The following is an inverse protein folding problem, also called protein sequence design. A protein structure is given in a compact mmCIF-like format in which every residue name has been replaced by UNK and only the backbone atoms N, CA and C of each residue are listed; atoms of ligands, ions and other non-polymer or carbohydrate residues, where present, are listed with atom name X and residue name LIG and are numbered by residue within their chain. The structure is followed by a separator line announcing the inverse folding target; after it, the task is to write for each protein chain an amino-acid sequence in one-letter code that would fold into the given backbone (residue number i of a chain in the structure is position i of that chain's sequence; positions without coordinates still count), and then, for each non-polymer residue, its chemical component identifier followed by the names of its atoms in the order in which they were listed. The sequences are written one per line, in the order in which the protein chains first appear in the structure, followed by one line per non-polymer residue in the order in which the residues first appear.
data_IF_014294881772
#
_entry.id   IF_014294881772
#
_cell.length_a   1.000
_cell.length_b   1.000
_cell.length_c   1.000
_cell.angle_alpha   90.00
_cell.angle_beta   90.00
_cell.angle_gamma   90.00
#
_symmetry.space_group_name_H-M   'P 1'
#
loop_
_entity.id
_entity.type
_entity.pdbx_description
1 polymer ?
#
# COMPACT_ATOMS: atom_id res chain seq x y z
N UNK A 1 21.12 12.26 -20.84
CA UNK A 1 19.68 13.00 -19.70
C UNK A 1 19.81 12.39 -18.47
N UNK A 2 20.36 13.45 -17.76
CA UNK A 2 19.99 13.30 -16.01
C UNK A 2 18.41 13.64 -15.47
N UNK A 3 17.71 14.26 -16.22
CA UNK A 3 16.54 15.08 -15.81
C UNK A 3 15.19 14.08 -16.65
N UNK A 4 14.09 14.26 -16.31
CA UNK A 4 13.17 13.72 -17.20
C UNK A 4 12.25 14.48 -17.85
N UNK A 5 12.31 14.41 -19.14
CA UNK A 5 11.36 14.97 -20.03
C UNK A 5 10.04 15.56 -20.03
N UNK A 6 9.14 14.75 -19.24
CA UNK A 6 8.17 15.29 -18.57
C UNK A 6 7.75 16.53 -17.38
N UNK A 7 8.75 15.86 -16.51
CA UNK A 7 8.44 16.62 -15.10
C UNK A 7 9.57 16.96 -14.82
N UNK A 8 10.65 17.21 -15.81
CA UNK A 8 11.78 17.57 -15.40
C UNK A 8 12.49 18.06 -13.99
N UNK A 9 12.30 16.47 -13.16
CA UNK A 9 12.50 15.83 -12.07
C UNK A 9 13.84 14.65 -12.23
N UNK A 10 15.04 14.60 -11.39
CA UNK A 10 16.29 13.93 -11.49
C UNK A 10 15.12 11.91 -12.02
N UNK A 11 16.30 11.48 -12.71
CA UNK A 11 15.82 10.23 -13.28
C UNK A 11 16.72 9.27 -12.15
N UNK A 12 16.04 8.31 -11.91
CA UNK A 12 16.84 7.73 -11.24
C UNK A 12 16.62 6.00 -11.85
N UNK A 13 17.78 4.93 -11.37
CA UNK A 13 17.98 3.85 -11.99
C UNK A 13 16.89 3.22 -11.22
N UNK A 14 16.12 2.33 -12.03
CA UNK A 14 14.87 1.70 -11.84
C UNK A 14 15.52 0.22 -11.35
N UNK A 15 15.07 0.11 -10.27
CA UNK A 15 15.28 -0.62 -9.14
C UNK A 15 14.05 -1.99 -9.62
N UNK A 16 14.45 -3.36 -9.63
CA UNK A 16 13.82 -4.68 -9.84
C UNK A 16 12.64 -4.29 -11.64
N UNK A 17 13.50 -4.28 -12.26
CA UNK A 17 12.10 -3.65 -14.05
C UNK A 17 11.44 -4.54 -13.71
N UNK A 18 12.09 -5.99 -13.96
CA UNK A 18 10.76 -7.18 -14.12
C UNK A 18 9.38 -7.24 -13.21
N UNK A 19 9.96 -7.09 -11.43
CA UNK A 19 8.55 -6.68 -10.57
C UNK A 19 8.09 -5.63 -11.00
N UNK A 20 8.14 -4.21 -11.27
CA UNK A 20 7.70 -3.35 -11.85
C UNK A 20 6.77 -2.88 -12.94
N UNK A 21 7.49 -3.95 -14.09
CA UNK A 21 6.79 -3.73 -15.60
C UNK A 21 6.32 -5.11 -15.50
N UNK A 22 5.95 -5.76 -14.58
CA UNK A 22 4.94 -7.13 -14.89
C UNK A 22 3.88 -6.86 -15.51
N UNK A 23 2.94 -7.39 -16.01
CA UNK A 23 1.43 -6.91 -16.87
C UNK A 23 1.93 -6.19 -17.45
N UNK A 24 2.70 -5.06 -17.99
CA UNK A 24 3.22 -4.27 -18.62
C UNK A 24 3.28 -4.71 -20.12
N UNK A 25 3.32 -3.83 -21.38
CA UNK A 25 3.69 -4.03 -22.70
C UNK A 25 4.82 -3.90 -22.51
N UNK A 26 5.77 -3.35 -21.49
CA UNK A 26 6.81 -3.20 -21.44
C UNK A 26 7.81 -4.01 -20.97
N UNK A 27 7.29 -5.63 -20.26
CA UNK A 27 7.70 -6.00 -19.65
C UNK A 27 9.50 -6.67 -20.00
N UNK A 28 8.91 -7.03 -21.64
CA UNK A 28 9.85 -7.55 -22.21
C UNK A 28 11.42 -7.03 -22.01
N UNK A 29 11.28 -5.22 -22.42
CA UNK A 29 12.44 -4.29 -22.26
C UNK A 29 12.54 -3.94 -20.85
N UNK A 30 11.81 -4.66 -19.59
CA UNK A 30 12.42 -4.55 -18.17
C UNK A 30 13.56 -5.93 -18.14
N UNK A 31 13.23 -7.17 -18.91
CA UNK A 31 13.68 -8.55 -18.69
C UNK A 31 15.37 -8.16 -19.61
N UNK A 32 15.67 -7.67 -20.78
CA UNK A 32 16.42 -7.09 -21.38
C UNK A 32 17.35 -6.54 -20.37
N UNK A 33 16.85 -5.60 -19.69
CA UNK A 33 17.23 -4.27 -19.22
C UNK A 33 18.52 -4.64 -17.61
N UNK A 34 17.83 -6.01 -17.43
CA UNK A 34 18.96 -6.67 -16.11
C UNK A 34 20.12 -7.44 -16.80
N UNK A 35 20.08 -7.48 -18.44
CA UNK A 35 21.27 -8.09 -19.75
C UNK A 35 21.85 -6.53 -19.99
N UNK A 36 21.51 -6.24 -20.29
CA UNK A 36 21.99 -5.21 -20.62
C UNK A 36 22.24 -4.18 -20.02
N UNK A 37 21.66 -2.66 -20.79
CA UNK A 37 21.88 -1.33 -19.98
C UNK A 37 20.46 -1.18 -19.04
N UNK A 38 20.68 -0.84 -17.50
CA UNK A 38 19.69 -0.34 -16.94
C UNK A 38 18.81 1.12 -17.19
N UNK A 39 17.42 0.57 -17.15
CA UNK A 39 16.55 1.72 -17.15
C UNK A 39 16.16 2.78 -15.95
N UNK A 40 16.01 4.21 -16.81
CA UNK A 40 15.84 5.09 -15.43
C UNK A 40 14.20 5.41 -15.25
N UNK A 41 14.24 5.85 -13.98
CA UNK A 41 12.64 6.22 -13.96
C UNK A 41 12.60 7.80 -13.23
N UNK A 42 11.35 8.41 -13.74
CA UNK A 42 10.94 9.61 -13.00
C UNK A 42 10.59 9.28 -11.80
N UNK A 43 10.68 9.58 -10.47
CA UNK A 43 9.97 8.59 -9.41
C UNK A 43 8.42 9.53 -9.23
N UNK A 44 8.62 10.69 -9.61
CA UNK A 44 7.25 11.63 -9.39
C UNK A 44 6.30 11.23 -10.66
N UNK A 45 6.52 10.80 -11.77
CA UNK A 45 5.71 10.79 -12.93
C UNK A 45 5.63 9.45 -13.68
N UNK A 46 6.61 8.56 -12.87
CA UNK A 46 6.19 7.05 -13.36
C UNK A 46 7.01 6.75 -15.07
N UNK A 47 7.48 7.38 -15.34
CA UNK A 47 8.42 7.94 -17.02
C UNK A 47 9.08 6.94 -16.98
N UNK A 48 9.93 6.05 -17.66
CA UNK A 48 10.66 5.22 -18.10
C UNK A 48 11.79 5.53 -19.43
N UNK A 49 12.70 5.85 -18.87
CA UNK A 49 13.43 6.09 -20.01
C UNK A 49 14.60 5.09 -19.89
N UNK A 50 15.44 4.99 -21.42
CA UNK A 50 16.35 4.47 -21.92
C UNK A 50 17.57 5.08 -20.86
N UNK A 51 18.63 4.10 -20.82
CA UNK A 51 19.92 4.67 -20.78
C UNK A 51 20.64 5.80 -21.28
N UNK A 52 20.00 5.80 -22.92
CA UNK A 52 20.50 7.48 -23.43
C UNK A 52 19.41 8.35 -23.59
N UNK A 53 18.56 8.02 -22.58
CA UNK A 53 17.63 9.38 -22.29
C UNK A 53 16.15 9.02 -22.97
N UNK A 54 16.43 7.88 -24.14
CA UNK A 54 14.73 8.21 -25.02
C UNK A 54 13.82 7.65 -24.33
N UNK A 55 12.46 8.34 -24.12
CA UNK A 55 11.36 7.74 -23.33
C UNK A 55 10.54 6.55 -23.76
N UNK A 56 10.84 5.44 -23.07
CA UNK A 56 10.24 4.36 -23.40
C UNK A 56 8.58 4.28 -23.37
N UNK A 57 8.48 4.55 -22.29
CA UNK A 57 7.04 4.37 -21.83
C UNK A 57 6.62 5.62 -20.74
N UNK A 58 5.21 6.56 -21.07
CA UNK A 58 4.96 7.33 -19.92
C UNK A 58 4.08 6.59 -18.70
N UNK A 59 4.74 7.02 -17.58
CA UNK A 59 3.75 6.47 -16.88
C UNK A 59 3.41 5.00 -16.30
N UNK A 60 4.26 4.73 -16.80
CA UNK A 60 4.23 2.69 -17.10
C UNK A 60 4.37 2.17 -15.65
N UNK A 61 5.41 2.76 -14.85
CA UNK A 61 5.70 2.45 -13.52
C UNK A 61 4.98 2.82 -12.39
N UNK A 62 4.56 2.56 -11.43
CA UNK A 62 3.95 3.09 -10.20
C UNK A 62 5.11 4.12 -9.43
N UNK A 63 4.62 4.81 -9.58
CA UNK A 63 5.64 5.99 -8.63
C UNK A 63 5.88 5.76 -7.12
N UNK A 64 6.36 6.59 -6.39
CA UNK A 64 7.44 6.38 -4.86
C UNK A 64 5.72 6.62 -4.07
N UNK A 65 5.27 7.23 -4.26
CA UNK A 65 4.02 7.85 -3.55
C UNK A 65 2.88 7.25 -3.99
N UNK A 66 2.71 6.02 -4.67
CA UNK A 66 1.74 4.83 -4.87
C UNK A 66 2.00 4.20 -3.98
N UNK A 67 3.31 3.72 -4.32
CA UNK A 67 3.94 2.69 -3.41
C UNK A 67 3.76 2.76 -2.30
N UNK A 68 3.89 3.64 -1.32
CA UNK A 68 4.39 3.57 -0.06
C UNK A 68 2.78 4.05 0.23
N UNK A 69 1.98 4.75 -0.25
CA UNK A 69 0.31 4.89 0.00
C UNK A 69 -0.09 3.03 -0.21
N UNK A 70 0.20 2.41 -0.87
CA UNK A 70 -0.28 0.87 -1.01
C UNK A 70 0.24 0.43 0.07
N UNK A 71 1.53 0.42 0.34
CA UNK A 71 2.33 -0.32 1.34
C UNK A 71 1.67 0.24 3.15
N UNK A 72 1.19 1.23 3.20
CA UNK A 72 0.61 2.24 4.33
C UNK A 72 -1.39 1.19 4.26
N UNK A 73 -1.73 1.17 3.32
CA UNK A 73 -3.08 0.67 3.16
C UNK A 73 -3.01 -0.75 3.57
N UNK A 74 -2.16 -1.47 3.23
CA UNK A 74 -1.61 -2.91 3.78
C UNK A 74 -0.99 -2.97 4.98
N UNK A 75 -0.74 -2.07 5.49
CA UNK A 75 -0.20 -2.06 7.05
C UNK A 75 -1.52 -1.80 7.55
N UNK A 76 -2.48 -0.63 7.34
CA UNK A 76 -3.94 -0.58 8.32
C UNK A 76 -4.73 -1.20 8.00
N UNK A 77 -4.72 -2.51 7.13
CA UNK A 77 -5.46 -3.72 6.70
C UNK A 77 -4.85 -4.76 8.08
N UNK A 78 -3.93 -4.65 7.63
CA UNK A 78 -3.19 -5.77 8.76
C UNK A 78 -3.46 -5.30 10.08
N UNK A 79 -3.48 -3.91 10.82
CA UNK A 79 -3.60 -3.85 12.01
C UNK A 79 -5.17 -3.78 12.17
N UNK A 80 -5.90 -3.65 11.87
CA UNK A 80 -7.13 -4.32 11.45
C UNK A 80 -7.11 -5.46 11.83
N UNK A 81 -7.20 -6.16 11.40
CA UNK A 81 -7.15 -8.14 11.22
C UNK A 81 -6.38 -8.05 12.86
N UNK A 82 -5.25 -7.56 13.16
CA UNK A 82 -4.82 -7.75 14.48
C UNK A 82 -5.60 -7.61 15.52
N UNK A 83 -6.12 -6.49 15.41
CA UNK A 83 -6.86 -5.99 16.52
C UNK A 83 -8.37 -6.70 16.75
N UNK A 84 -8.74 -7.27 15.53
CA UNK A 84 -9.74 -8.10 15.40
C UNK A 84 -9.20 -9.06 16.09
N UNK A 85 -8.23 -9.87 15.93
CA UNK A 85 -7.84 -11.73 16.63
C UNK A 85 -7.56 -11.48 18.30
N UNK A 86 -6.74 -10.04 18.53
CA UNK A 86 -6.88 -9.92 20.28
C UNK A 86 -8.15 -9.63 20.69
N UNK A 87 -9.06 -9.15 19.98
CA UNK A 87 -10.66 -9.17 20.90
C UNK A 87 -11.37 -10.07 20.71
N UNK A 88 -11.00 -11.38 19.69
CA UNK A 88 -11.60 -12.76 19.30
C UNK A 88 -10.92 -13.13 20.77
N UNK A 89 -9.62 -13.18 20.99
CA UNK A 89 -8.33 -13.93 21.51
C UNK A 89 -9.12 -13.75 23.31
N UNK A 90 -9.28 -12.55 23.52
CA UNK A 90 -9.87 -11.65 24.98
C UNK A 90 -11.01 -12.65 25.57
N UNK A 91 -12.05 -12.35 24.53
CA UNK A 91 -13.69 -12.74 24.41
C UNK A 91 -13.35 -13.98 24.71
N UNK A 92 -12.96 -14.86 24.09
CA UNK A 92 -12.64 -16.65 24.34
C UNK A 92 -12.23 -16.98 25.30
N UNK A 93 -10.70 -15.64 26.13
CA UNK A 93 -10.35 -16.25 27.10
C UNK A 93 -11.34 -15.84 28.04
N UNK A 94 -12.24 -14.96 28.44
CA UNK A 94 -13.52 -14.09 29.31
C UNK A 94 -14.38 -15.58 28.92
N UNK A 95 -14.57 -16.20 27.89
CA UNK A 95 -15.83 -17.27 28.07
C UNK A 95 -15.13 -18.67 28.46
N UNK A 96 -13.82 -18.81 28.66
CA UNK A 96 -13.22 -19.77 29.22
C UNK A 96 -12.89 -19.79 30.60
N UNK A 97 -12.56 -18.24 31.26
CA UNK A 97 -12.44 -18.14 32.87
C UNK A 97 -14.14 -18.50 33.13
N UNK A 98 -14.72 -17.63 32.41
CA UNK A 98 -16.59 -17.92 33.12
C UNK A 98 -17.10 -19.26 33.42
N UNK A 99 -16.98 -20.20 32.12
CA UNK A 99 -17.12 -21.80 32.55
C UNK A 99 -16.33 -22.30 33.42
N UNK A 100 -15.37 -21.70 34.32
CA UNK A 100 -14.55 -22.39 36.01
C UNK A 100 -14.67 -22.40 36.64
N UNK A 101 -15.69 -20.94 37.36
CA UNK A 101 -15.84 -20.66 38.62
C UNK A 101 -17.14 -19.84 38.78
N UNK A 102 -18.10 -19.89 39.59
CA UNK A 102 -19.30 -19.59 40.34
C UNK A 102 -19.49 -18.06 40.08
N UNK A 103 -18.60 -17.22 40.65
CA UNK A 103 -18.86 -15.48 40.72
C UNK A 103 -18.69 -15.01 39.24
N UNK A 104 -18.34 -15.78 38.27
CA UNK A 104 -18.00 -14.94 36.98
C UNK A 104 -18.70 -14.63 36.11
N UNK A 105 -20.12 -15.38 35.87
CA UNK A 105 -20.80 -15.24 34.73
C UNK A 105 -21.94 -14.05 34.99
N UNK A 106 -21.65 -13.05 35.90
CA UNK A 106 -22.42 -11.53 35.76
C UNK A 106 -21.19 -10.63 35.43
N UNK A 107 -19.96 -11.04 35.71
CA UNK A 107 -18.93 -9.63 34.98
C UNK A 107 -18.30 -10.18 33.17
N UNK A 108 -18.10 -11.56 33.48
CA UNK A 108 -17.86 -11.80 31.86
C UNK A 108 -18.55 -11.40 30.61
N UNK A 109 -19.95 -11.06 30.91
CA UNK A 109 -20.52 -10.82 30.00
C UNK A 109 -20.21 -8.99 29.47
N UNK A 110 -20.34 -8.62 30.73
CA UNK A 110 -20.05 -6.98 30.80
C UNK A 110 -18.57 -6.40 29.98
N UNK A 111 -17.32 -7.03 30.39
CA UNK A 111 -16.06 -6.81 30.43
C UNK A 111 -16.18 -7.37 28.51
N UNK A 112 -17.01 -8.45 28.17
CA UNK A 112 -16.97 -8.82 26.74
C UNK A 112 -17.63 -7.66 25.93
N UNK A 113 -18.59 -7.19 26.11
CA UNK A 113 -19.68 -6.07 25.83
C UNK A 113 -18.48 -4.93 25.65
N UNK A 114 -18.12 -4.51 26.92
CA UNK A 114 -16.83 -3.48 26.91
C UNK A 114 -16.00 -3.47 25.66
N UNK A 115 -15.13 -4.62 26.28
CA UNK A 115 -14.04 -5.03 24.90
C UNK A 115 -14.17 -4.84 23.69
N UNK A 116 -15.48 -5.36 23.21
CA UNK A 116 -16.52 -5.68 21.48
C UNK A 116 -16.42 -3.74 21.11
N UNK A 117 -17.30 -3.21 21.91
CA UNK A 117 -17.40 -2.03 22.24
C UNK A 117 -16.37 -1.13 21.86
N UNK A 118 -15.57 -1.17 22.74
CA UNK A 118 -14.07 -0.28 22.51
C UNK A 118 -12.94 -0.26 20.77
N UNK A 119 -13.39 -1.75 20.78
CA UNK A 119 -12.24 -2.28 19.80
C UNK A 119 -13.44 -1.95 18.20
N UNK A 120 -14.15 -1.30 18.33
CA UNK A 120 -14.98 -0.44 16.57
C UNK A 120 -14.34 0.36 16.83
N UNK A 121 -14.05 1.01 17.61
CA UNK A 121 -13.13 2.74 17.49
C UNK A 121 -11.71 2.29 16.55
N UNK A 122 -10.50 1.35 17.00
CA UNK A 122 -9.70 1.26 16.39
C UNK A 122 -10.11 0.56 14.70
N UNK A 123 -11.23 -0.60 14.85
CA UNK A 123 -11.54 -0.81 13.94
C UNK A 123 -11.98 -0.11 12.67
N UNK A 124 -12.92 0.73 13.16
CA UNK A 124 -13.43 2.25 12.24
C UNK A 124 -12.26 2.76 11.52
N UNK A 125 -11.38 3.19 12.48
CA UNK A 125 -10.52 4.16 12.31
C UNK A 125 -9.35 3.39 11.20
N UNK A 126 -9.04 2.38 11.56
CA UNK A 126 -7.78 1.74 10.39
C UNK A 126 -8.73 1.76 9.32
N UNK A 127 -10.23 1.01 9.50
CA UNK A 127 -10.88 0.86 8.04
C UNK A 127 -10.79 2.28 7.17
N UNK A 128 -11.24 3.24 7.80
CA UNK A 128 -11.25 5.11 7.56
C UNK A 128 -9.91 4.85 6.59
N UNK A 129 -8.79 4.92 7.12
CA UNK A 129 -7.80 5.57 6.43
C UNK A 129 -7.14 4.23 5.94
N UNK A 130 -7.75 2.88 5.78
CA UNK A 130 -7.33 2.35 4.30
C UNK A 130 -8.01 2.64 3.40
N UNK A 131 -9.13 3.25 3.28
CA UNK A 131 -10.22 3.82 2.65
C UNK A 131 -9.80 5.02 2.28
N UNK A 132 -9.11 5.69 2.55
CA UNK A 132 -8.83 7.09 2.22
C UNK A 132 -7.31 6.73 1.77
N UNK A 133 -6.42 6.01 1.71
CA UNK A 133 -5.47 5.55 1.08
C UNK A 133 -5.79 4.96 -0.47
N UNK A 134 -6.83 4.25 -0.49
CA UNK A 134 -7.23 3.25 -1.91
C UNK A 134 -7.46 4.95 -2.39
N UNK A 135 -8.27 6.21 -2.29
CA UNK A 135 -9.02 6.90 -2.65
C UNK A 135 -7.80 7.73 -3.00
N UNK A 136 -6.70 7.69 -2.56
CA UNK A 136 -5.80 9.14 -3.23
C UNK A 136 -4.50 7.92 -3.76
N UNK A 137 -4.51 6.91 -4.06
CA UNK A 137 -3.68 5.98 -4.74
C UNK A 137 -4.78 5.90 -6.45
N UNK A 138 -5.74 6.08 -6.23
CA UNK A 138 -6.77 5.78 -7.43
C UNK A 138 -6.56 7.11 -7.75
N UNK A 139 -6.90 8.30 -7.04
CA UNK A 139 -6.21 10.01 -7.65
C UNK A 139 -5.13 10.26 -8.09
N UNK A 140 -3.89 9.74 -7.63
CA UNK A 140 -2.59 9.58 -7.95
C UNK A 140 -2.12 8.75 -9.45
N UNK A 141 -3.05 7.65 -9.46
CA UNK A 141 -3.21 6.71 -10.59
C UNK A 141 -3.37 7.89 -11.98
N UNK A 142 -4.84 8.36 -12.03
CA UNK A 142 -5.55 9.33 -12.88
C UNK A 142 -4.59 10.51 -13.49
N UNK A 143 -3.78 10.64 -12.16
CA UNK A 143 -3.01 12.23 -12.43
C UNK A 143 -2.00 11.55 -13.27
N UNK A 144 -1.44 9.95 -12.96
CA UNK A 144 -0.31 9.83 -13.86
C UNK A 144 -0.77 9.27 -15.16
N UNK A 145 -1.70 8.87 -15.26
CA UNK A 145 -2.03 8.80 -16.91
C UNK A 145 -2.60 9.75 -17.54
N UNK A 146 -3.26 10.96 -16.61
CA UNK A 146 -3.45 12.38 -17.50
C UNK A 146 -2.33 13.51 -17.77
N UNK A 147 -0.93 12.36 -16.81
CA UNK A 147 0.57 13.62 -17.04
C UNK A 147 0.34 14.93 -16.31
N UNK A 148 -0.45 15.08 -15.25
CA UNK A 148 -1.04 16.22 -14.29
C UNK A 148 -0.42 15.99 -12.61
N UNK A 149 0.49 14.95 -12.59
CA UNK A 149 1.57 14.86 -11.93
C UNK A 149 1.80 16.18 -11.15
N UNK A 150 1.37 16.82 -10.26
CA UNK A 150 2.13 18.46 -9.90
C UNK A 150 3.42 18.22 -9.12
N UNK A 151 4.05 19.07 -9.70
CA UNK A 151 4.77 19.01 -9.40
C UNK A 151 6.18 18.62 -8.09
#
# INVERSE_FOLDING_TARGET
MTHCVRCNRPLEILRHPVRRLWGTRYWLQGVRSLLAKPLRLCPACGAIHTWEGELLAAGAAETADELRLKAYRSDMVRLRDGFGGVVIAAELAVIWMSASTTAFPAIAPILAIATGGLALFPFAYFSRKAREAKLEVKRLREARVKGQLSA
#
